data_IF_466200975998
#
_entry.id   IF_466200975998
#
_cell.length_a   1.000
_cell.length_b   1.000
_cell.length_c   1.000
_cell.angle_alpha   90.00
_cell.angle_beta   90.00
_cell.angle_gamma   90.00
#
_symmetry.space_group_name_H-M   'P 1'
#
loop_
_entity.id
_entity.type
_entity.pdbx_description
1 polymer ?
#
# COMPACT_ATOMS: atom_id res chain seq x y z
N UNK A 1 -44.48 -0.50 24.60
CA UNK A 1 -42.80 -1.74 25.02
C UNK A 1 -42.36 -1.65 23.51
N UNK A 2 -41.44 -0.82 22.94
CA UNK A 2 -40.21 -0.65 22.12
C UNK A 2 -39.38 -1.73 21.86
N UNK A 3 -39.38 -3.17 21.61
CA UNK A 3 -38.96 -4.39 21.14
C UNK A 3 -36.79 -3.80 20.81
N UNK A 4 -36.46 -3.47 21.51
CA UNK A 4 -34.91 -3.21 21.99
C UNK A 4 -34.30 -4.50 20.70
N UNK A 5 -34.21 -4.57 19.49
CA UNK A 5 -33.41 -5.55 18.80
C UNK A 5 -31.99 -4.78 18.74
N UNK A 6 -31.21 -5.33 19.33
CA UNK A 6 -29.69 -4.98 20.24
C UNK A 6 -28.91 -5.66 19.28
N UNK A 7 -29.10 -5.86 18.15
CA UNK A 7 -28.34 -6.83 17.32
C UNK A 7 -27.41 -5.97 15.76
N UNK A 8 -26.97 -4.96 16.71
CA UNK A 8 -26.08 -4.48 15.91
C UNK A 8 -24.62 -5.27 15.58
N UNK A 9 -24.44 -4.98 13.63
CA UNK A 9 -24.07 -5.56 13.21
C UNK A 9 -22.79 -5.02 12.35
N UNK A 10 -21.63 -4.96 12.94
CA UNK A 10 -20.11 -4.16 12.47
C UNK A 10 -19.27 -4.91 11.31
N UNK A 11 -19.26 -4.43 10.43
CA UNK A 11 -18.99 -4.86 8.67
C UNK A 11 -17.75 -4.20 9.52
N UNK A 12 -16.49 -5.72 9.40
CA UNK A 12 -14.90 -5.16 9.28
C UNK A 12 -14.47 -5.76 7.96
N UNK A 13 -13.42 -5.00 7.86
CA UNK A 13 -12.62 -5.48 6.29
C UNK A 13 -11.11 -6.26 6.40
N UNK A 14 -12.06 -7.19 6.96
CA UNK A 14 -11.33 -8.64 7.32
C UNK A 14 -11.90 -9.99 6.72
N UNK A 15 -11.41 -10.91 7.12
CA UNK A 15 -12.14 -12.12 6.35
C UNK A 15 -11.67 -13.55 7.66
N UNK A 16 -13.01 -14.21 7.63
CA UNK A 16 -12.79 -15.46 9.03
C UNK A 16 -11.72 -16.13 8.68
N UNK A 17 -11.07 -16.71 7.35
CA UNK A 17 -9.60 -17.53 7.47
C UNK A 17 -8.62 -16.64 8.00
N UNK A 18 -8.56 -15.18 8.33
CA UNK A 18 -7.86 -14.33 8.42
C UNK A 18 -7.75 -14.07 9.87
N UNK A 19 -8.82 -14.16 10.14
CA UNK A 19 -9.29 -13.46 11.82
C UNK A 19 -10.43 -14.24 12.57
N UNK A 20 -10.51 -15.52 12.44
CA UNK A 20 -12.00 -16.28 13.08
C UNK A 20 -11.71 -16.10 14.81
N UNK A 21 -10.50 -16.01 14.87
CA UNK A 21 -10.93 -15.81 16.60
C UNK A 21 -11.23 -14.71 17.20
N UNK A 22 -10.55 -13.37 16.70
CA UNK A 22 -10.22 -12.15 17.02
C UNK A 22 -12.04 -11.54 16.54
N UNK A 23 -12.55 -12.05 15.10
CA UNK A 23 -14.04 -11.82 15.21
C UNK A 23 -14.52 -12.59 16.13
N UNK A 24 -14.77 -13.65 16.36
CA UNK A 24 -15.52 -14.51 17.06
C UNK A 24 -15.16 -14.02 18.83
N UNK A 25 -14.26 -13.17 19.15
CA UNK A 25 -14.18 -12.86 20.45
C UNK A 25 -14.83 -11.81 21.27
N UNK A 26 -15.82 -10.80 20.35
CA UNK A 26 -16.33 -9.47 20.91
C UNK A 26 -17.60 -10.37 20.62
N UNK A 27 -18.29 -10.82 21.61
CA UNK A 27 -19.76 -11.37 21.87
C UNK A 27 -20.28 -10.05 21.98
N UNK A 28 -20.40 -8.62 22.12
CA UNK A 28 -21.18 -7.57 22.39
C UNK A 28 -21.96 -7.16 21.22
N UNK A 29 -21.20 -7.35 19.90
CA UNK A 29 -21.37 -7.12 18.62
C UNK A 29 -21.29 -8.38 17.88
N UNK A 30 -22.52 -8.21 16.56
CA UNK A 30 -22.09 -9.07 15.46
C UNK A 30 -21.60 -8.61 14.71
N UNK A 31 -19.95 -9.10 14.61
CA UNK A 31 -19.06 -8.65 13.47
C UNK A 31 -19.08 -9.49 12.50
N UNK A 32 -19.08 -9.07 11.34
CA UNK A 32 -18.87 -9.67 10.15
C UNK A 32 -17.95 -9.12 9.03
N UNK A 33 -16.91 -9.89 8.96
CA UNK A 33 -15.64 -10.40 7.98
C UNK A 33 -16.63 -9.87 6.59
N UNK A 34 -16.35 -8.43 5.84
CA UNK A 34 -16.52 -8.26 4.35
C UNK A 34 -15.47 -8.10 3.46
N UNK A 35 -14.10 -8.32 4.42
CA UNK A 35 -13.09 -8.17 3.20
C UNK A 35 -12.90 -9.55 2.15
N UNK A 36 -11.43 -8.88 1.50
CA UNK A 36 -10.72 -7.68 1.26
C UNK A 36 -11.85 -6.87 0.35
N UNK A 37 -11.75 -5.83 0.67
CA UNK A 37 -12.25 -5.14 0.10
C UNK A 37 -11.59 -3.91 -0.61
N UNK A 38 -10.91 -4.97 -1.78
CA UNK A 38 -10.26 -4.65 -2.77
C UNK A 38 -10.71 -5.24 -4.55
N UNK A 39 -10.76 -4.32 -5.17
CA UNK A 39 -11.47 -3.50 -6.63
C UNK A 39 -11.42 -5.40 -7.24
N UNK A 40 -12.24 -5.76 -7.82
CA UNK A 40 -12.52 -6.66 -8.10
C UNK A 40 -11.60 -7.34 -9.32
N UNK A 41 -11.36 -6.40 -10.02
CA UNK A 41 -10.19 -6.27 -10.89
C UNK A 41 -8.62 -7.28 -10.50
N UNK A 42 -8.42 -6.96 -9.26
CA UNK A 42 -7.51 -8.06 -8.33
C UNK A 42 -8.07 -9.12 -7.24
N UNK A 43 -8.57 -9.53 -7.62
CA UNK A 43 -9.48 -10.28 -6.76
C UNK A 43 -9.85 -11.84 -7.45
N UNK A 44 -10.83 -11.35 -8.11
CA UNK A 44 -11.90 -12.39 -9.33
C UNK A 44 -11.73 -11.80 -10.05
N UNK A 45 -10.98 -11.17 -10.59
CA UNK A 45 -11.04 -10.21 -12.10
C UNK A 45 -12.45 -10.74 -13.17
N UNK A 46 -13.79 -10.45 -12.33
CA UNK A 46 -15.19 -10.64 -13.05
C UNK A 46 -15.24 -9.13 -13.26
N UNK A 47 -15.25 -8.30 -12.80
CA UNK A 47 -14.92 -6.67 -13.25
C UNK A 47 -13.68 -6.07 -13.83
N UNK A 48 -13.18 -6.01 -14.84
CA UNK A 48 -11.92 -5.53 -15.11
C UNK A 48 -12.16 -4.17 -15.32
N UNK A 49 -12.80 -3.22 -15.25
CA UNK A 49 -13.19 -1.62 -15.34
C UNK A 49 -12.91 -1.50 -13.67
N UNK A 50 -13.06 -2.19 -12.34
CA UNK A 50 -13.14 -1.81 -11.33
C UNK A 50 -11.78 -2.29 -10.88
N UNK A 51 -11.20 -1.27 -11.28
CA UNK A 51 -9.23 -1.35 -11.04
C UNK A 51 -8.92 0.05 -10.27
N UNK A 52 -9.99 0.54 -9.55
CA UNK A 52 -9.63 1.69 -8.47
C UNK A 52 -10.38 1.66 -7.00
N UNK A 53 -9.60 1.92 -5.96
CA UNK A 53 -10.31 2.56 -4.77
C UNK A 53 -10.80 3.71 -5.23
N UNK A 54 -11.86 4.27 -4.49
CA UNK A 54 -12.50 5.68 -4.90
C UNK A 54 -11.62 6.94 -4.19
N UNK A 55 -10.32 6.25 -3.70
CA UNK A 55 -9.51 7.19 -3.08
C UNK A 55 -8.35 7.37 -4.10
N UNK A 56 -7.90 7.35 -5.36
CA UNK A 56 -6.74 7.65 -5.93
C UNK A 56 -7.52 9.25 -6.37
N UNK A 57 -6.76 10.22 -5.59
CA UNK A 57 -6.86 11.10 -5.52
C UNK A 57 -5.72 12.16 -6.55
N UNK A 58 -5.07 11.44 -6.74
CA UNK A 58 -3.86 12.02 -7.95
C UNK A 58 -3.41 11.34 -9.16
N UNK A 59 -3.68 12.04 -9.96
CA UNK A 59 -3.07 11.76 -11.28
C UNK A 59 -1.79 12.18 -11.79
N UNK A 60 -1.22 10.79 -11.30
CA UNK A 60 0.34 10.36 -11.50
C UNK A 60 0.40 9.50 -13.11
N UNK A 61 1.56 10.04 -13.48
CA UNK A 61 1.93 9.49 -14.90
C UNK A 61 2.10 8.47 -15.15
N UNK A 62 1.69 7.19 -15.91
CA UNK A 62 2.13 5.93 -15.94
C UNK A 62 3.62 5.51 -15.62
N UNK A 63 4.46 6.19 -15.56
CA UNK A 63 5.67 6.25 -15.92
C UNK A 63 6.48 5.02 -14.89
N UNK A 64 6.04 5.33 -13.89
CA UNK A 64 6.08 4.06 -12.93
C UNK A 64 6.03 2.80 -12.94
N UNK A 65 5.01 2.07 -13.92
CA UNK A 65 3.97 1.14 -14.46
C UNK A 65 5.25 0.92 -15.53
N UNK A 66 5.79 1.68 -16.68
CA UNK A 66 6.61 1.24 -17.53
C UNK A 66 8.31 1.14 -17.06
N UNK A 67 8.48 2.06 -15.66
CA UNK A 67 10.02 1.40 -15.00
C UNK A 67 9.09 -0.38 -14.72
N UNK A 68 8.35 -0.05 -14.08
CA UNK A 68 7.99 -1.71 -13.58
C UNK A 68 8.36 -2.58 -14.00
N UNK A 69 7.38 -2.51 -16.04
CA UNK A 69 7.38 -3.12 -17.11
C UNK A 69 9.23 -3.71 -17.31
N UNK A 70 10.26 -2.94 -17.08
CA UNK A 70 11.62 -3.01 -17.85
C UNK A 70 12.20 -3.27 -16.44
N UNK A 71 11.78 -4.38 -15.17
CA UNK A 71 12.60 -4.61 -13.84
C UNK A 71 12.15 -6.27 -14.64
N UNK A 72 13.48 -6.99 -14.22
CA UNK A 72 12.62 -8.30 -13.46
C UNK A 72 12.05 -8.94 -12.96
N UNK A 73 11.61 -10.12 -13.12
CA UNK A 73 10.17 -10.87 -12.23
C UNK A 73 10.90 -10.65 -10.59
N UNK A 74 10.25 -10.33 -9.84
CA UNK A 74 10.62 -10.40 -8.14
C UNK A 74 11.99 -9.77 -7.92
N UNK A 75 12.27 -8.41 -8.76
CA UNK A 75 13.28 -7.81 -8.04
C UNK A 75 13.29 -6.73 -7.46
N UNK A 76 11.96 -6.09 -7.86
CA UNK A 76 11.98 -4.92 -7.54
C UNK A 76 11.27 -4.46 -5.88
N UNK A 77 11.81 -3.83 -4.83
CA UNK A 77 11.63 -3.61 -3.32
C UNK A 77 10.51 -2.33 -3.67
N UNK A 78 9.13 -2.90 -2.96
CA UNK A 78 8.37 -1.53 -3.15
C UNK A 78 8.32 -0.45 -1.81
N UNK A 79 8.29 0.44 -1.71
CA UNK A 79 8.22 1.11 -0.61
C UNK A 79 7.27 2.22 -0.28
N UNK A 80 6.21 2.06 0.79
CA UNK A 80 5.45 2.85 1.06
C UNK A 80 5.01 2.91 2.49
N UNK A 81 5.17 4.27 2.89
CA UNK A 81 4.46 4.23 4.34
C UNK A 81 2.77 4.43 4.35
N UNK A 82 2.45 4.81 3.76
CA UNK A 82 0.44 5.10 3.45
C UNK A 82 0.83 6.36 3.63
N UNK A 83 -0.20 7.16 3.61
CA UNK A 83 -0.93 8.51 3.59
C UNK A 83 -0.85 9.25 4.91
N UNK A 84 -1.14 8.58 6.36
CA UNK A 84 -0.98 9.07 7.20
C UNK A 84 0.53 9.37 8.10
N UNK A 85 1.63 8.65 7.76
CA UNK A 85 2.93 8.48 8.10
C UNK A 85 3.35 9.23 7.86
N UNK A 86 3.92 10.46 8.25
CA UNK A 86 4.93 11.76 7.98
C UNK A 86 6.71 10.98 8.50
N UNK A 87 7.50 11.10 7.66
CA UNK A 87 8.82 10.32 7.90
C UNK A 87 9.70 11.37 8.39
N UNK A 88 10.13 11.82 9.47
CA UNK A 88 11.29 12.64 9.60
C UNK A 88 12.26 12.34 8.41
N UNK A 89 12.98 13.85 7.93
CA UNK A 89 13.92 13.62 7.24
C UNK A 89 15.10 12.59 7.56
N UNK A 90 15.74 12.42 9.01
CA UNK A 90 16.54 11.91 9.62
C UNK A 90 16.13 10.18 9.15
N UNK A 91 15.23 9.60 9.21
CA UNK A 91 14.24 8.72 8.99
C UNK A 91 14.45 8.40 7.30
N UNK A 92 13.38 9.22 6.76
CA UNK A 92 14.16 9.02 5.47
C UNK A 92 15.41 8.99 4.85
N UNK A 93 16.41 9.59 5.02
CA UNK A 93 17.93 9.29 5.12
C UNK A 93 18.29 7.88 5.23
N UNK A 94 17.71 7.69 6.34
CA UNK A 94 18.14 6.04 6.83
C UNK A 94 17.62 4.89 5.57
N UNK A 95 16.53 5.11 5.75
CA UNK A 95 15.54 4.32 4.55
C UNK A 95 16.52 4.30 2.95
N UNK A 96 16.95 5.59 2.69
CA UNK A 96 17.59 6.01 1.52
C UNK A 96 19.49 5.14 1.07
N UNK A 97 19.79 5.31 2.23
CA UNK A 97 21.18 4.43 2.60
C UNK A 97 20.69 2.97 2.72
N UNK A 98 19.98 2.22 3.40
CA UNK A 98 19.61 0.79 3.43
C UNK A 98 18.89 0.68 2.13
N UNK A 99 18.26 1.45 1.41
CA UNK A 99 18.14 0.88 0.18
C UNK A 99 19.12 0.62 -1.21
N UNK A 100 20.13 1.77 -0.96
CA UNK A 100 21.41 1.89 -1.78
C UNK A 100 22.16 1.20 -1.59
N UNK A 101 22.66 0.36 -0.01
CA UNK A 101 23.32 -0.34 0.58
C UNK A 101 22.68 -2.18 -0.10
N UNK A 102 21.56 -2.09 -0.49
CA UNK A 102 20.32 -3.35 -0.43
C UNK A 102 21.32 -3.43 -1.98
N UNK A 103 21.46 -2.66 -3.45
CA UNK A 103 21.58 -2.86 -4.74
C UNK A 103 20.59 -3.19 -5.48
N UNK A 104 19.57 -3.75 -4.64
CA UNK A 104 18.49 -4.12 -5.44
C UNK A 104 17.63 -2.35 -6.15
N UNK A 105 16.75 -2.57 -7.56
CA UNK A 105 15.81 -1.58 -8.24
C UNK A 105 14.73 -1.20 -6.89
N UNK A 106 14.30 -0.34 -6.72
CA UNK A 106 13.34 -0.04 -5.81
C UNK A 106 11.94 0.89 -6.42
N UNK A 107 11.10 0.82 -6.16
CA UNK A 107 9.66 1.85 -6.23
C UNK A 107 9.44 2.63 -4.76
N UNK A 108 10.17 3.63 -5.00
CA UNK A 108 9.66 4.27 -3.37
C UNK A 108 8.88 5.92 -3.15
N UNK A 109 7.82 5.28 -2.25
CA UNK A 109 6.64 6.40 -2.59
C UNK A 109 6.74 7.80 -1.65
N UNK A 110 7.65 8.90 -1.79
CA UNK A 110 7.86 10.10 -1.14
C UNK A 110 6.67 10.87 -1.56
N UNK A 111 6.11 11.62 -0.28
CA UNK A 111 5.31 12.51 -0.32
C UNK A 111 5.91 14.04 -0.10
N UNK A 112 5.78 14.45 -1.42
CA UNK A 112 6.52 16.10 -0.98
C UNK A 112 5.04 16.76 -0.33
N UNK A 113 5.62 17.74 0.62
CA UNK A 113 4.75 18.77 0.64
C UNK A 113 5.04 20.08 -0.22
N UNK A 114 4.16 20.88 -0.81
CA UNK A 114 4.10 21.97 -1.57
C UNK A 114 5.31 23.27 -1.48
N UNK A 115 5.48 22.97 -0.16
CA UNK A 115 6.15 24.20 -0.09
C UNK A 115 7.90 23.69 0.53
N UNK A 116 8.21 22.48 0.47
CA UNK A 116 9.69 22.15 1.42
C UNK A 116 10.31 21.79 0.34
N UNK A 117 10.97 22.56 -0.56
CA UNK A 117 12.52 22.37 -1.39
C UNK A 117 13.52 22.36 -0.21
N UNK A 118 13.26 22.10 1.38
CA UNK A 118 14.27 21.67 1.79
C UNK A 118 14.72 20.16 2.09
N UNK A 119 13.32 19.23 1.84
CA UNK A 119 13.31 17.76 2.34
C UNK A 119 13.86 16.77 1.04
N UNK A 120 14.87 17.97 0.18
CA UNK A 120 15.15 16.69 -0.68
C UNK A 120 16.56 16.15 0.08
N UNK A 121 16.14 14.63 -0.52
CA UNK A 121 17.25 13.59 -0.03
C UNK A 121 18.98 13.84 0.06
N UNK A 122 19.93 13.94 0.72
CA UNK A 122 21.07 14.00 0.26
C UNK A 122 21.52 13.02 -0.57
N UNK A 123 20.87 12.10 -0.89
CA UNK A 123 21.56 10.92 -1.74
C UNK A 123 20.32 11.10 -2.69
N UNK A 124 19.69 11.66 -3.16
CA UNK A 124 18.95 12.11 -4.20
C UNK A 124 19.31 10.98 -5.71
N UNK A 125 20.18 11.78 -5.67
CA UNK A 125 20.76 11.61 -7.33
C UNK A 125 21.39 9.84 -7.40
N UNK A 126 21.69 9.56 -6.38
CA UNK A 126 22.80 7.92 -6.13
C UNK A 126 21.07 7.02 -6.29
N UNK A 127 20.02 8.09 -5.64
CA UNK A 127 18.79 6.80 -5.59
C UNK A 127 17.92 7.39 -7.03
N UNK A 128 18.07 8.04 -7.89
CA UNK A 128 17.35 7.75 -9.04
C UNK A 128 18.67 7.02 -10.23
N UNK A 129 19.44 6.76 -9.90
CA UNK A 129 20.98 5.53 -10.49
C UNK A 129 19.72 4.46 -10.28
N UNK A 130 19.80 3.85 -8.77
CA UNK A 130 19.40 2.42 -8.48
C UNK A 130 17.71 2.36 -8.77
N UNK A 131 17.18 3.23 -8.33
CA UNK A 131 15.63 2.93 -8.21
C UNK A 131 14.73 4.35 -8.88
N UNK A 132 13.24 4.21 -8.60
CA UNK A 132 12.36 5.34 -9.01
C UNK A 132 12.07 5.76 -7.71
N UNK A 133 11.73 7.24 -7.76
CA UNK A 133 10.49 8.04 -6.59
C UNK A 133 9.72 8.62 -6.56
N UNK A 134 8.68 8.17 -6.68
CA UNK A 134 7.33 8.63 -6.97
C UNK A 134 6.43 9.55 -5.76
N UNK A 135 5.99 10.85 -5.95
CA UNK A 135 4.74 11.22 -5.28
C UNK A 135 3.86 10.72 -4.87
N UNK A 136 3.08 9.60 -5.73
CA UNK A 136 2.13 8.78 -5.46
C UNK A 136 2.35 7.87 -6.21
N UNK A 137 1.66 6.43 -6.02
CA UNK A 137 1.40 5.95 -7.48
C UNK A 137 0.23 4.63 -6.97
N UNK A 138 -0.47 3.71 -7.50
CA UNK A 138 -1.63 3.04 -7.40
C UNK A 138 -0.90 1.70 -6.51
N UNK A 139 -1.14 1.71 -5.42
CA UNK A 139 -0.54 0.82 -4.54
C UNK A 139 -1.09 -0.77 -4.96
N UNK A 140 -2.36 -0.56 -5.19
CA UNK A 140 -3.12 -1.96 -5.94
C UNK A 140 -2.13 -2.37 -6.86
N UNK A 141 -1.63 -1.66 -7.99
CA UNK A 141 -1.73 -1.99 -9.63
C UNK A 141 0.30 -2.50 -9.25
N UNK A 142 1.11 -1.60 -8.13
CA UNK A 142 2.27 -1.87 -7.67
C UNK A 142 2.44 -3.25 -7.25
N UNK A 143 1.76 -3.51 -6.20
CA UNK A 143 1.49 -4.74 -5.64
C UNK A 143 1.62 -5.96 -6.20
N UNK A 144 0.12 -5.95 -7.38
CA UNK A 144 -0.11 -6.87 -8.28
C UNK A 144 0.70 -7.16 -9.69
N UNK A 145 2.04 -6.36 -9.53
CA UNK A 145 3.64 -6.55 -10.92
C UNK A 145 4.41 -7.21 -10.82
N UNK A 146 4.71 -8.32 -11.33
CA UNK A 146 5.27 -9.34 -11.25
C UNK A 146 6.75 -9.25 -11.10
N UNK A 147 7.26 -7.66 -11.35
CA UNK A 147 8.68 -7.36 -10.85
C UNK A 147 8.54 -6.98 -9.75
N UNK A 148 7.70 -6.63 -8.62
CA UNK A 148 7.77 -6.75 -7.14
C UNK A 148 7.93 -7.76 -6.40
N UNK A 149 8.96 -7.99 -6.08
CA UNK A 149 9.33 -8.90 -4.93
C UNK A 149 9.44 -8.85 -3.59
N UNK A 150 9.60 -7.52 -2.98
CA UNK A 150 9.39 -7.18 -1.85
C UNK A 150 8.62 -5.98 -1.22
N UNK A 151 7.73 -5.57 -0.53
CA UNK A 151 7.36 -4.48 -0.05
C UNK A 151 7.37 -4.11 1.59
N UNK A 152 8.08 -2.86 1.87
CA UNK A 152 8.37 -2.40 2.57
C UNK A 152 7.19 -1.33 3.33
N UNK A 153 6.45 -1.40 4.15
CA UNK A 153 5.05 -0.67 4.88
C UNK A 153 5.39 -0.44 6.19
N UNK A 154 4.76 0.55 6.66
CA UNK A 154 4.79 0.68 8.17
C UNK A 154 3.43 0.05 8.77
N UNK A 155 2.67 -0.96 8.51
CA UNK A 155 2.20 -1.76 8.95
C UNK A 155 0.42 -1.21 9.06
N UNK A 156 -0.25 -0.50 8.08
CA UNK A 156 -1.20 -0.13 8.11
C UNK A 156 -2.12 -1.51 8.02
N UNK A 157 -3.54 -0.87 8.56
CA UNK A 157 -4.15 -1.92 8.30
C UNK A 157 -4.96 -2.59 6.79
N UNK A 158 -4.72 -1.21 6.06
CA UNK A 158 -5.24 -1.66 4.58
C UNK A 158 -4.18 -2.02 3.78
N UNK A 159 -2.91 -1.96 4.49
CA UNK A 159 -1.93 -2.77 3.82
C UNK A 159 -1.38 -3.70 4.28
N UNK A 160 -1.96 -4.41 5.02
CA UNK A 160 -2.05 -6.09 5.35
C UNK A 160 -3.08 -6.53 4.76
N UNK A 161 -4.21 -6.09 4.52
CA UNK A 161 -5.29 -6.42 3.68
C UNK A 161 -5.24 -7.07 2.48
N UNK A 162 -4.45 -6.12 1.70
CA UNK A 162 -3.50 -6.00 0.13
C UNK A 162 -2.51 -6.92 -0.25
N UNK A 163 -1.65 -7.35 1.00
CA UNK A 163 -0.75 -8.15 0.82
C UNK A 163 -1.42 -9.85 0.61
N UNK A 164 -2.45 -9.90 1.69
CA UNK A 164 -2.67 -11.19 1.53
C UNK A 164 -3.27 -12.07 0.26
N UNK A 165 -3.23 -11.74 -1.04
CA UNK A 165 -3.98 -12.32 -1.98
C UNK A 165 -2.58 -11.87 -3.13
#
# INVERSE_FOLDING_TARGET
MLNCESNQKVLVNSYDALESEALGAINKFNLMGIGPLIPSAFLDGKDLSDTSFGGDLFRCSKDYIQWLNSKPESSVIYVSFGSLSVLSKQQSEQIARGLLDGGRPFLWVIRVKENEEEKTLSCHEELEQQGMTVPWCSQVEVLSHPSVGCFVSHTGWNEVIKQGY
#
